data_IF_037762218387
#
_entry.id   IF_037762218387
#
_cell.length_a   1.000
_cell.length_b   1.000
_cell.length_c   1.000
_cell.angle_alpha   90.00
_cell.angle_beta   90.00
_cell.angle_gamma   90.00
#
_symmetry.space_group_name_H-M   'P 1'
#
loop_
_entity.id
_entity.type
_entity.pdbx_description
1 polymer ?
#
# COMPACT_ATOMS: atom_id res chain seq x y z
N UNK A 1 101.91 -30.70 30.98
CA UNK A 1 101.24 -30.65 32.49
C UNK A 1 100.53 -29.79 31.89
N UNK A 2 98.95 -29.95 32.66
CA UNK A 2 97.85 -29.30 32.97
C UNK A 2 97.24 -28.60 31.91
N UNK A 3 96.17 -28.81 31.44
CA UNK A 3 94.76 -28.71 32.17
C UNK A 3 94.53 -27.51 32.30
N UNK A 4 93.04 -27.22 31.43
CA UNK A 4 91.87 -26.58 32.08
C UNK A 4 90.81 -25.89 31.11
N UNK A 5 89.87 -26.59 31.42
CA UNK A 5 88.49 -26.65 30.80
C UNK A 5 88.12 -24.80 30.79
N UNK A 6 87.22 -25.07 29.27
CA UNK A 6 86.40 -23.77 29.34
C UNK A 6 84.77 -24.71 29.19
N UNK A 7 84.25 -23.96 29.60
CA UNK A 7 82.56 -24.59 28.97
C UNK A 7 82.05 -23.75 28.50
N UNK A 8 80.82 -25.12 27.92
CA UNK A 8 80.16 -24.02 26.69
C UNK A 8 78.89 -23.79 27.32
N UNK A 9 78.37 -22.46 26.70
CA UNK A 9 77.16 -22.03 27.34
C UNK A 9 76.20 -22.06 26.39
N UNK A 10 74.56 -22.60 26.52
CA UNK A 10 73.56 -22.72 25.78
C UNK A 10 73.29 -21.74 25.01
N UNK A 11 72.69 -21.62 23.44
CA UNK A 11 72.10 -21.01 23.07
C UNK A 11 70.74 -21.16 23.14
N UNK A 12 69.74 -20.07 23.93
CA UNK A 12 68.53 -19.74 24.04
C UNK A 12 67.80 -19.50 22.71
N UNK A 13 67.11 -20.43 22.29
CA UNK A 13 66.02 -20.16 21.08
C UNK A 13 65.16 -19.58 21.58
N UNK A 14 65.04 -18.09 21.39
CA UNK A 14 63.46 -17.33 21.52
C UNK A 14 63.37 -17.05 20.55
N UNK A 15 61.73 -18.32 20.70
CA UNK A 15 60.08 -17.78 19.70
C UNK A 15 59.71 -16.91 19.95
N UNK A 16 59.59 -15.96 19.33
CA UNK A 16 58.93 -15.34 19.39
C UNK A 16 57.56 -15.25 18.52
N UNK A 17 56.60 -15.41 19.08
CA UNK A 17 55.47 -15.79 18.72
C UNK A 17 54.43 -14.77 18.04
N UNK A 18 54.82 -14.51 17.28
CA UNK A 18 53.55 -13.39 16.39
C UNK A 18 52.24 -13.63 16.63
N UNK A 19 51.44 -13.15 17.61
CA UNK A 19 49.75 -13.38 17.25
C UNK A 19 49.20 -12.30 16.58
N UNK A 20 48.96 -12.79 15.52
CA UNK A 20 48.26 -12.01 14.83
C UNK A 20 47.11 -11.96 15.46
N UNK A 21 46.70 -10.86 15.62
CA UNK A 21 45.09 -10.76 16.41
C UNK A 21 44.10 -9.76 15.13
N UNK A 22 43.24 -11.22 14.26
CA UNK A 22 43.19 -10.65 13.05
C UNK A 22 41.47 -10.08 13.84
N UNK A 23 41.41 -8.99 13.77
CA UNK A 23 40.36 -7.94 14.22
C UNK A 23 39.03 -8.04 12.89
N UNK A 24 38.34 -9.01 13.17
CA UNK A 24 36.84 -8.83 12.17
C UNK A 24 36.09 -7.54 12.70
N UNK A 25 36.51 -6.92 11.48
CA UNK A 25 35.27 -5.87 11.52
C UNK A 25 34.02 -6.05 11.27
N UNK A 26 32.83 -6.63 12.18
CA UNK A 26 31.69 -6.61 12.40
C UNK A 26 31.12 -5.32 11.44
N UNK A 27 30.98 -5.05 9.97
CA UNK A 27 30.63 -4.07 9.81
C UNK A 27 28.77 -4.47 10.29
N UNK A 28 27.72 -3.52 10.79
CA UNK A 28 26.90 -3.55 11.37
C UNK A 28 25.84 -3.79 9.53
N UNK A 29 25.24 -4.89 9.47
CA UNK A 29 24.21 -5.28 8.54
C UNK A 29 23.28 -3.77 8.48
N UNK A 30 23.09 -2.70 7.71
CA UNK A 30 22.13 -1.73 7.51
C UNK A 30 20.81 -2.44 7.26
N UNK A 31 19.89 -2.55 7.76
CA UNK A 31 18.65 -3.43 7.26
C UNK A 31 18.28 -2.44 5.76
N UNK A 32 18.55 -3.28 5.05
CA UNK A 32 17.95 -2.50 3.95
C UNK A 32 16.37 -2.54 4.05
N UNK A 33 16.03 -1.38 3.95
CA UNK A 33 14.75 -0.72 4.21
C UNK A 33 14.08 -1.08 2.87
N UNK A 34 12.95 -2.31 2.55
CA UNK A 34 12.43 -2.29 1.60
C UNK A 34 11.53 -0.99 0.93
N UNK A 35 12.03 -0.67 -0.34
CA UNK A 35 11.38 0.64 -0.94
C UNK A 35 9.65 0.52 -1.04
N UNK A 36 8.95 1.33 -1.06
CA UNK A 36 7.91 1.51 -1.25
C UNK A 36 7.02 0.94 -2.50
N UNK A 37 8.31 0.46 -3.66
CA UNK A 37 8.15 -0.24 -4.89
C UNK A 37 7.64 -2.01 -4.57
N UNK A 38 9.36 -2.30 -3.13
CA UNK A 38 8.93 -3.34 -2.98
C UNK A 38 7.73 -3.40 -1.80
N UNK A 39 7.94 -2.90 -1.34
CA UNK A 39 6.27 -3.01 -0.13
C UNK A 39 4.79 -3.23 -1.37
N UNK A 40 4.63 -2.53 -2.38
CA UNK A 40 3.59 -2.22 -2.88
C UNK A 40 4.09 -3.86 -3.58
N UNK A 41 5.06 -4.66 -4.34
CA UNK A 41 5.22 -5.96 -4.83
C UNK A 41 5.21 -7.13 -3.98
N UNK A 42 5.47 -6.68 -2.65
CA UNK A 42 5.42 -7.77 -1.63
C UNK A 42 3.51 -7.55 -1.16
N UNK A 43 2.84 -6.79 -1.44
CA UNK A 43 2.17 -7.03 -1.20
C UNK A 43 0.91 -7.57 -1.97
N UNK A 44 0.99 -7.19 -3.29
CA UNK A 44 0.43 -7.73 -4.43
C UNK A 44 0.39 -8.95 -4.60
N UNK A 45 2.10 -9.78 -3.96
CA UNK A 45 1.94 -11.11 -4.40
C UNK A 45 1.50 -11.83 -2.91
N UNK A 46 1.68 -11.31 -1.90
CA UNK A 46 1.48 -12.04 -0.55
C UNK A 46 -0.21 -11.90 0.10
N UNK A 47 -1.06 -10.84 -0.15
CA UNK A 47 -2.55 -10.49 -0.29
C UNK A 47 -3.29 -10.46 -0.96
N UNK A 48 -3.82 -11.94 -1.03
CA UNK A 48 -5.02 -12.45 -2.08
C UNK A 48 -6.03 -11.71 -1.46
N UNK A 49 -6.58 -11.48 -0.30
CA UNK A 49 -7.78 -10.66 0.57
C UNK A 49 -7.15 -10.03 1.36
N UNK A 50 -8.44 -8.89 1.82
CA UNK A 50 -7.77 -7.91 3.22
C UNK A 50 -9.14 -7.77 3.99
N UNK A 51 -9.59 -6.77 4.79
CA UNK A 51 -10.88 -6.10 5.39
C UNK A 51 -9.92 -4.95 6.45
N UNK A 52 -10.41 -4.47 6.52
CA UNK A 52 -9.70 -3.43 7.19
C UNK A 52 -11.15 -2.31 7.47
N UNK A 53 -11.00 -1.21 8.48
CA UNK A 53 -12.07 0.09 8.55
C UNK A 53 -10.65 1.24 7.97
N UNK A 54 -11.83 2.27 7.12
CA UNK A 54 -10.99 3.25 7.10
C UNK A 54 -11.72 4.65 7.51
N UNK A 55 -10.63 5.51 7.48
CA UNK A 55 -11.54 6.84 7.32
C UNK A 55 -10.91 7.82 6.51
N UNK A 56 -11.51 8.56 5.58
CA UNK A 56 -11.42 9.36 4.36
C UNK A 56 -11.30 10.69 4.87
N UNK A 57 -10.79 11.51 4.75
CA UNK A 57 -10.58 13.09 4.49
C UNK A 57 -10.57 13.79 3.20
N UNK A 58 -11.73 14.20 2.50
CA UNK A 58 -11.79 14.94 1.38
C UNK A 58 -11.33 16.51 1.62
N UNK A 59 -10.54 17.26 1.19
CA UNK A 59 -10.34 18.29 1.28
C UNK A 59 -10.53 19.02 -0.64
N UNK A 60 -11.64 19.90 -0.51
CA UNK A 60 -11.62 20.86 -1.87
C UNK A 60 -11.03 21.97 -1.56
N UNK A 61 -10.55 22.87 -2.56
CA UNK A 61 -10.21 24.11 -2.96
C UNK A 61 -11.04 24.66 -2.56
N UNK A 62 -10.63 25.90 -2.01
CA UNK A 62 -11.45 27.12 -1.34
C UNK A 62 -12.22 28.01 -2.42
N UNK A 63 -13.31 28.16 -2.73
CA UNK A 63 -13.56 28.95 -4.00
C UNK A 63 -13.50 30.51 -3.58
N UNK A 64 -13.22 31.56 -4.24
CA UNK A 64 -13.49 33.22 -4.36
C UNK A 64 -12.71 33.65 -3.28
N UNK A 65 -11.45 32.71 -2.81
CA UNK A 65 -10.62 33.39 -1.74
C UNK A 65 -11.31 32.66 -0.68
N UNK A 66 -11.96 32.06 -0.51
CA UNK A 66 -12.62 31.01 0.75
C UNK A 66 -11.07 30.16 0.86
N UNK A 67 -11.26 29.80 2.22
CA UNK A 67 -10.43 28.85 2.98
C UNK A 67 -10.87 27.17 2.42
N UNK A 68 -9.55 26.64 1.97
CA UNK A 68 -10.14 25.15 1.78
C UNK A 68 -11.16 24.35 3.06
N UNK A 69 -11.87 23.20 2.16
CA UNK A 69 -12.89 22.88 3.08
C UNK A 69 -12.49 21.36 3.13
N UNK A 70 -12.50 20.67 4.53
CA UNK A 70 -12.58 19.13 4.36
C UNK A 70 -13.42 18.87 4.99
N UNK A 71 -13.84 17.51 4.35
CA UNK A 71 -15.00 16.65 4.92
C UNK A 71 -14.73 15.10 5.10
N UNK A 72 -14.75 14.61 6.34
CA UNK A 72 -14.47 13.52 7.65
C UNK A 72 -15.35 12.16 7.11
N UNK A 73 -15.14 11.42 6.38
CA UNK A 73 -16.37 10.16 6.20
C UNK A 73 -15.40 8.64 6.78
N UNK A 74 -16.35 7.87 7.50
CA UNK A 74 -15.46 6.77 7.85
C UNK A 74 -16.34 5.51 7.18
N UNK A 75 -15.96 4.41 6.86
CA UNK A 75 -16.30 3.25 6.25
C UNK A 75 -15.32 1.67 7.11
N UNK A 76 -15.85 0.50 6.03
CA UNK A 76 -15.33 -0.20 6.12
C UNK A 76 -14.83 -0.75 4.79
N UNK A 77 -13.43 -1.25 4.45
CA UNK A 77 -13.27 -1.73 3.03
C UNK A 77 -12.73 -3.31 3.31
N UNK A 78 -13.11 -4.09 2.07
CA UNK A 78 -12.87 -5.50 1.82
C UNK A 78 -12.58 -5.36 0.54
N UNK A 79 -11.47 -6.56 0.43
CA UNK A 79 -11.14 -6.84 -1.16
C UNK A 79 -10.65 -8.73 -1.30
N UNK A 80 -11.47 -9.42 -2.71
CA UNK A 80 -10.44 -10.79 -2.76
C UNK A 80 -9.75 -10.74 -4.27
N UNK A 81 -8.49 -10.64 -4.24
CA UNK A 81 -8.31 -10.72 -6.29
C UNK A 81 -8.41 -11.91 -6.58
N UNK A 82 -8.82 -11.89 -8.07
CA UNK A 82 -8.97 -10.51 -8.59
C UNK A 82 -10.24 -10.16 -8.51
N UNK A 83 -10.03 -8.57 -8.93
CA UNK A 83 -11.15 -7.58 -9.57
C UNK A 83 -12.30 -7.50 -8.25
N UNK A 84 -12.29 -8.00 -7.21
CA UNK A 84 -13.56 -8.06 -6.03
C UNK A 84 -13.01 -6.78 -5.25
N UNK A 85 -13.97 -6.15 -4.77
CA UNK A 85 -14.09 -5.01 -3.15
C UNK A 85 -15.53 -4.66 -3.26
N UNK A 86 -15.31 -4.07 -2.13
CA UNK A 86 -16.28 -3.47 -1.50
C UNK A 86 -15.98 -2.15 -0.51
N UNK A 87 -16.60 -1.70 -0.57
CA UNK A 87 -16.53 0.28 0.13
C UNK A 87 -18.01 0.32 0.88
N UNK A 88 -17.89 0.56 2.52
CA UNK A 88 -19.29 0.94 2.74
C UNK A 88 -18.80 1.82 3.46
N UNK A 89 -19.48 3.08 2.74
CA UNK A 89 -19.35 4.20 3.92
C UNK A 89 -20.77 4.75 5.05
N UNK A 90 -20.12 5.04 6.13
CA UNK A 90 -21.34 5.11 6.66
C UNK A 90 -21.70 6.70 6.88
N UNK A 91 -21.36 7.52 7.87
CA UNK A 91 -21.83 8.76 8.07
C UNK A 91 -20.82 9.96 7.72
N UNK A 92 -21.13 11.02 7.09
CA UNK A 92 -22.51 11.73 6.80
C UNK A 92 -23.26 10.82 5.65
N UNK A 93 -23.13 10.38 4.50
CA UNK A 93 -23.49 10.00 3.41
C UNK A 93 -23.49 8.03 3.78
N UNK A 94 -24.28 7.72 3.51
CA UNK A 94 -24.24 6.20 3.47
C UNK A 94 -23.88 6.05 1.93
N UNK A 95 -22.81 5.59 1.45
CA UNK A 95 -22.76 4.97 0.05
C UNK A 95 -22.08 3.47 0.21
N UNK A 96 -22.67 2.41 -0.40
CA UNK A 96 -22.00 1.60 -0.88
C UNK A 96 -21.25 1.35 -2.62
N UNK A 97 -19.98 1.04 -2.45
CA UNK A 97 -19.46 0.35 -3.42
C UNK A 97 -19.04 -1.19 -3.84
N UNK A 98 -19.48 -1.72 -4.66
CA UNK A 98 -19.14 -2.84 -4.74
C UNK A 98 -18.60 -3.34 -6.31
N UNK A 99 -17.57 -3.75 -6.31
CA UNK A 99 -17.31 -4.55 -7.85
C UNK A 99 -17.02 -6.08 -7.64
N UNK A 100 -17.55 -6.80 -8.64
CA UNK A 100 -18.15 -8.22 -8.09
C UNK A 100 -17.36 -9.05 -9.09
N UNK A 101 -16.53 -8.43 -10.06
CA UNK A 101 -16.04 -8.92 -11.12
C UNK A 101 -16.01 -8.12 -12.13
N UNK A 102 -17.27 -8.32 -12.38
CA UNK A 102 -18.16 -7.40 -13.54
C UNK A 102 -18.75 -6.64 -13.64
N UNK A 103 -19.27 -5.96 -12.62
CA UNK A 103 -20.01 -4.78 -12.78
C UNK A 103 -19.37 -4.05 -11.60
N UNK A 104 -19.10 -2.70 -11.49
CA UNK A 104 -19.07 -2.01 -10.25
C UNK A 104 -20.46 -1.45 -10.05
N UNK A 105 -21.14 -1.91 -8.73
CA UNK A 105 -21.97 -0.96 -8.35
C UNK A 105 -22.11 0.34 -7.49
N UNK A 106 -22.34 1.22 -8.04
CA UNK A 106 -22.56 2.60 -6.39
C UNK A 106 -24.22 2.56 -6.42
N UNK A 107 -23.91 2.69 -4.48
CA UNK A 107 -25.40 2.64 -3.89
C UNK A 107 -25.38 3.93 -3.12
N UNK A 108 -25.94 4.82 -3.51
CA UNK A 108 -26.32 6.04 -2.96
C UNK A 108 -27.53 5.96 -2.17
N UNK A 109 -27.62 5.57 -0.35
CA UNK A 109 -28.56 5.57 0.08
C UNK A 109 -29.60 6.36 0.33
N UNK A 110 -29.26 7.84 0.67
CA UNK A 110 -29.99 8.84 0.67
C UNK A 110 -30.75 9.39 -0.73
N UNK A 111 -30.21 9.00 -1.98
CA UNK A 111 -31.14 9.25 -3.31
C UNK A 111 -31.58 7.64 -3.64
N UNK A 112 -31.84 7.00 -2.67
CA UNK A 112 -32.45 5.61 -3.35
C UNK A 112 -31.53 5.08 -4.32
N UNK A 113 -30.76 5.60 -5.02
CA UNK A 113 -30.01 5.47 -6.52
C UNK A 113 -28.85 4.76 -6.73
N UNK A 114 -28.93 4.11 -7.57
CA UNK A 114 -27.96 2.82 -7.36
C UNK A 114 -27.42 3.12 -9.65
N UNK A 115 -26.21 3.15 -9.83
CA UNK A 115 -25.16 3.31 -10.48
C UNK A 115 -24.71 1.68 -10.92
N UNK A 116 -24.99 0.99 -12.21
CA UNK A 116 -24.04 0.16 -12.78
C UNK A 116 -23.35 0.58 -13.73
N UNK A 117 -22.21 0.37 -13.69
CA UNK A 117 -20.90 0.25 -14.52
C UNK A 117 -20.43 -0.81 -15.29
N UNK A 118 -19.82 -1.47 -16.20
CA UNK A 118 -19.12 -2.17 -16.59
C UNK A 118 -17.81 -2.07 -16.18
N UNK A 119 -17.48 -3.06 -15.17
CA UNK A 119 -15.90 -2.92 -14.02
C UNK A 119 -14.72 -2.53 -15.26
N UNK A 120 -14.42 -3.12 -16.29
CA UNK A 120 -13.42 -2.75 -17.03
C UNK A 120 -13.10 -1.89 -17.59
N UNK A 121 -14.49 -1.13 -17.41
CA UNK A 121 -14.21 0.02 -18.12
C UNK A 121 -14.15 1.32 -16.79
N UNK A 122 -14.81 1.29 -15.63
CA UNK A 122 -14.87 2.04 -14.39
C UNK A 122 -12.97 2.30 -13.23
N UNK A 123 -13.00 0.53 -14.30
CA UNK A 123 -11.43 0.71 -13.09
C UNK A 123 -10.27 1.77 -13.26
N UNK A 124 -10.19 2.07 -14.34
CA UNK A 124 -9.45 3.32 -14.19
C UNK A 124 -9.45 4.43 -13.91
N UNK A 125 -10.49 5.00 -13.42
CA UNK A 125 -11.20 5.74 -12.38
C UNK A 125 -10.94 5.59 -11.23
N UNK A 126 -10.90 4.78 -10.60
CA UNK A 126 -11.16 4.17 -8.97
C UNK A 126 -10.10 3.61 -8.43
N UNK A 127 -9.26 4.97 -7.61
CA UNK A 127 -8.43 4.31 -6.90
C UNK A 127 -8.20 2.87 -6.25
N UNK A 128 -9.31 2.45 -5.26
CA UNK A 128 -9.66 1.44 -4.94
C UNK A 128 -9.21 -0.15 -5.81
N UNK A 129 -9.84 0.39 -7.08
CA UNK A 129 -8.92 -0.80 -8.31
C UNK A 129 -7.71 -0.84 -8.27
N UNK A 130 -6.83 -0.30 -8.49
CA UNK A 130 -5.23 -0.14 -8.49
C UNK A 130 -5.29 -1.03 -7.46
N UNK A 131 -5.67 -1.50 -6.23
CA UNK A 131 -5.23 -2.15 -4.93
C UNK A 131 -5.68 -3.01 -5.16
N UNK A 132 -7.20 -3.48 -5.49
CA UNK A 132 -7.69 -5.01 -5.55
C UNK A 132 -7.76 -5.41 -6.09
N UNK A 133 -7.59 -4.68 -7.89
CA UNK A 133 -7.87 -5.46 -8.93
C UNK A 133 -6.52 -6.12 -9.75
N UNK A 134 -5.61 -5.38 -9.38
CA UNK A 134 -4.53 -5.56 -10.04
C UNK A 134 -3.78 -6.67 -9.34
N UNK A 135 -3.69 -7.82 -10.93
CA UNK A 135 -3.37 -9.26 -10.47
C UNK A 135 -1.78 -9.66 -10.34
N UNK A 136 -0.97 -8.25 -10.44
CA UNK A 136 0.37 -8.05 -10.51
C UNK A 136 1.12 -6.97 -10.58
N UNK A 137 2.26 -6.07 -9.97
CA UNK A 137 2.68 -4.90 -10.34
C UNK A 137 2.75 -4.92 -11.88
N UNK A 138 3.30 -5.83 -12.94
CA UNK A 138 3.16 -5.25 -14.01
C UNK A 138 1.71 -4.85 -15.04
N UNK A 139 0.96 -5.22 -14.21
CA UNK A 139 -0.39 -4.50 -14.99
C UNK A 139 -0.79 -3.51 -14.31
N UNK A 140 -0.22 -3.12 -13.15
CA UNK A 140 -0.34 -1.56 -12.51
C UNK A 140 0.78 -0.79 -13.34
N UNK A 141 1.84 -0.91 -14.00
CA UNK A 141 2.83 -0.46 -14.65
C UNK A 141 1.96 -0.09 -15.99
N UNK A 142 0.68 -0.69 -16.87
CA UNK A 142 0.46 -0.90 -17.77
C UNK A 142 -0.21 0.75 -17.91
N UNK A 143 -0.81 0.38 -16.95
CA UNK A 143 -1.61 1.69 -16.63
C UNK A 143 -1.19 3.36 -15.91
N UNK A 144 -0.09 2.89 -15.28
CA UNK A 144 0.38 3.87 -14.24
C UNK A 144 1.57 3.99 -14.42
N UNK A 145 2.63 4.90 -14.16
CA UNK A 145 4.18 5.22 -13.83
C UNK A 145 4.28 5.18 -12.43
N UNK A 146 5.11 4.28 -11.97
CA UNK A 146 5.09 3.94 -10.65
C UNK A 146 6.13 4.59 -10.19
N UNK A 147 6.59 5.50 -9.47
CA UNK A 147 7.74 5.91 -8.68
C UNK A 147 8.11 6.06 -7.11
N UNK A 148 9.22 5.75 -6.50
CA UNK A 148 9.11 5.96 -5.11
C UNK A 148 9.22 7.20 -4.47
N UNK A 149 8.96 7.80 -3.37
CA UNK A 149 8.67 8.47 -2.47
C UNK A 149 9.82 8.32 -1.09
N UNK A 150 10.23 9.55 -1.01
CA UNK A 150 10.99 9.07 0.42
C UNK A 150 10.13 8.93 1.82
N UNK A 151 10.18 7.70 2.58
CA UNK A 151 9.35 7.39 3.62
C UNK A 151 9.26 8.79 4.75
N UNK A 152 8.10 8.45 5.17
CA UNK A 152 7.13 9.52 5.73
C UNK A 152 6.25 8.81 7.05
N UNK A 153 6.23 9.66 7.88
CA UNK A 153 5.10 8.74 9.40
C UNK A 153 5.32 7.28 9.28
N UNK A 154 6.80 6.39 9.20
CA UNK A 154 6.88 5.41 9.34
C UNK A 154 6.35 4.73 8.25
N UNK A 155 5.83 5.08 7.29
CA UNK A 155 5.51 4.11 5.93
C UNK A 155 6.01 4.35 4.92
N UNK A 156 6.36 3.45 4.10
CA UNK A 156 7.16 3.51 2.66
C UNK A 156 6.14 4.39 1.44
N UNK A 157 6.25 4.62 1.05
CA UNK A 157 5.22 5.54 -0.32
C UNK A 157 5.92 5.15 -1.61
N UNK A 158 4.62 5.25 -2.01
CA UNK A 158 4.93 5.10 -3.87
C UNK A 158 3.82 6.54 -4.28
N UNK A 159 4.51 7.34 -5.42
CA UNK A 159 3.36 7.77 -6.15
C UNK A 159 3.23 6.77 -7.97
N UNK A 160 1.67 6.86 -8.13
CA UNK A 160 1.40 6.21 -9.30
C UNK A 160 0.83 7.20 -9.85
N UNK A 161 1.04 7.81 -11.26
CA UNK A 161 0.47 8.75 -12.12
C UNK A 161 0.02 7.81 -13.21
N UNK A 162 -1.64 8.06 -13.64
CA UNK A 162 -1.59 7.72 -14.60
C UNK A 162 -1.25 8.26 -15.98
N UNK A 163 -0.60 7.18 -16.80
CA UNK A 163 -0.45 7.20 -18.39
C UNK A 163 -1.32 7.91 -19.25
N UNK A 164 -2.57 7.61 -19.49
CA UNK A 164 -3.50 8.56 -19.54
C UNK A 164 -4.07 9.95 -19.19
N UNK A 165 -3.96 10.83 -19.85
CA UNK A 165 -4.21 11.93 -19.65
C UNK A 165 -5.56 13.15 -19.22
N UNK A 166 -6.46 11.97 -20.22
CA UNK A 166 -7.73 12.25 -20.16
C UNK A 166 -8.91 12.04 -19.12
N UNK A 167 -8.25 11.40 -18.08
CA UNK A 167 -8.93 11.41 -16.77
C UNK A 167 -8.90 12.57 -15.78
N UNK A 168 -9.47 12.37 -14.48
CA UNK A 168 -9.75 13.50 -13.92
C UNK A 168 -8.55 12.75 -12.74
N UNK A 169 -8.31 11.95 -12.57
CA UNK A 169 -6.91 11.22 -11.38
C UNK A 169 -5.80 11.99 -12.40
N UNK A 170 -5.05 12.68 -10.72
CA UNK A 170 -3.82 13.38 -11.31
C UNK A 170 -2.48 12.20 -10.85
N UNK A 171 -2.77 12.02 -9.96
CA UNK A 171 -1.81 10.93 -9.00
C UNK A 171 -2.77 10.16 -7.70
N UNK A 172 -2.26 9.20 -7.51
CA UNK A 172 -2.18 8.05 -6.32
C UNK A 172 -1.26 8.05 -5.40
N UNK A 173 -0.62 8.05 -4.21
CA UNK A 173 0.15 8.07 -3.53
C UNK A 173 -0.34 6.73 -2.47
N UNK A 174 0.39 6.11 -2.43
CA UNK A 174 0.16 4.60 -1.81
C UNK A 174 1.16 4.59 -0.60
N UNK A 175 0.89 4.62 0.64
CA UNK A 175 1.59 4.38 2.21
C UNK A 175 1.09 3.00 2.83
N UNK A 176 2.74 2.12 2.49
CA UNK A 176 3.10 0.92 3.73
C UNK A 176 4.01 1.32 4.90
N UNK A 177 3.00 0.00 6.00
CA UNK A 177 3.71 -0.17 6.82
C UNK A 177 3.85 -1.89 7.09
N UNK A 178 5.06 -1.73 7.44
CA UNK A 178 5.87 -3.15 7.87
C UNK A 178 4.46 -3.68 9.07
N UNK A 179 4.18 -4.65 8.69
CA UNK A 179 3.25 -5.27 9.87
C UNK A 179 3.67 -6.92 9.63
N UNK A 180 3.01 -7.57 10.30
CA UNK A 180 3.55 -8.71 10.70
C UNK A 180 3.75 -9.83 9.84
N UNK A 181 2.55 -9.63 8.88
CA UNK A 181 3.09 -10.56 7.48
C UNK A 181 3.25 -9.86 6.53
N UNK A 182 4.36 -8.85 6.56
CA UNK A 182 4.49 -7.91 5.61
C UNK A 182 4.16 -6.56 5.54
N UNK A 183 4.40 -6.22 4.12
CA UNK A 183 3.49 -4.99 3.82
C UNK A 183 1.77 -4.67 4.04
N UNK A 184 1.83 -3.63 4.67
CA UNK A 184 0.19 -3.60 4.92
C UNK A 184 0.11 -2.17 4.07
N UNK A 185 -0.97 -1.98 3.77
CA UNK A 185 -1.90 -1.18 2.82
C UNK A 185 -2.15 0.12 4.01
N UNK A 186 -1.28 1.13 4.51
CA UNK A 186 -1.42 1.87 5.61
C UNK A 186 -2.75 3.27 5.01
N UNK A 187 -1.94 3.81 4.03
CA UNK A 187 -2.81 5.35 3.40
C UNK A 187 -2.85 5.24 2.12
N UNK A 188 -3.80 5.67 1.68
CA UNK A 188 -4.03 6.48 0.28
C UNK A 188 -4.20 7.42 0.18
N UNK A 189 -3.40 8.50 -0.70
CA UNK A 189 -3.57 9.41 -0.68
C UNK A 189 -4.05 9.89 -2.68
N UNK A 190 -5.58 10.60 -2.94
CA UNK A 190 -5.52 10.65 -4.25
C UNK A 190 -5.64 12.47 -4.60
N UNK A 191 -4.85 12.85 -5.47
CA UNK A 191 -5.26 14.15 -6.19
C UNK A 191 -6.02 13.86 -7.48
N UNK A 192 -6.91 14.64 -8.14
CA UNK A 192 -7.23 15.13 -8.92
C UNK A 192 -7.56 16.28 -9.38
N UNK A 193 -7.91 16.54 -10.87
CA UNK A 193 -7.79 17.48 -12.01
C UNK A 193 -8.20 18.91 -11.68
N UNK A 194 -8.87 18.48 -10.44
CA UNK A 194 -10.24 20.16 -9.65
C UNK A 194 -9.53 20.61 -8.58
N UNK A 195 -8.09 20.13 -8.31
CA UNK A 195 -7.59 20.51 -6.63
C UNK A 195 -8.32 19.61 -5.70
N UNK A 196 -8.76 18.56 -6.07
CA UNK A 196 -9.58 18.14 -4.56
C UNK A 196 -8.44 17.20 -4.27
N UNK A 197 -8.34 16.72 -2.48
CA UNK A 197 -7.16 16.03 -2.19
C UNK A 197 -8.39 14.86 -1.23
N UNK A 198 -7.71 13.25 -1.42
CA UNK A 198 -8.96 12.70 -0.57
C UNK A 198 -7.47 11.47 0.36
N UNK A 199 -7.58 11.81 1.21
CA UNK A 199 -6.69 10.86 2.59
C UNK A 199 -7.53 9.58 2.47
N UNK A 200 -7.20 8.33 2.13
CA UNK A 200 -7.97 7.34 3.26
C UNK A 200 -6.74 7.17 3.95
N UNK A 201 -7.23 6.36 5.43
CA UNK A 201 -6.31 6.11 6.21
C UNK A 201 -6.84 4.57 7.14
N UNK A 202 -6.57 3.50 6.84
CA UNK A 202 -6.87 2.31 7.13
C UNK A 202 -6.53 1.76 8.43
N UNK A 203 -7.54 1.23 9.29
CA UNK A 203 -7.12 0.71 10.03
C UNK A 203 -7.46 -0.86 10.69
N UNK A 204 -7.51 -1.65 11.44
CA UNK A 204 -7.68 -2.91 11.69
C UNK A 204 -7.74 -4.14 10.71
N UNK A 205 -6.93 -3.98 10.15
CA UNK A 205 -6.17 -4.62 8.69
C UNK A 205 -6.42 -5.93 9.49
N UNK A 206 -6.76 -6.71 8.24
CA UNK A 206 -6.73 -8.40 8.18
C UNK A 206 -6.05 -8.67 7.02
N UNK A 207 -5.31 -9.28 7.10
CA UNK A 207 -4.60 -9.77 6.20
C UNK A 207 -4.98 -11.34 5.52
N UNK A 208 -5.40 -11.70 3.92
CA UNK A 208 -5.92 -12.94 3.81
C UNK A 208 -7.10 -13.29 4.32
N UNK A 209 -8.13 -12.66 5.47
CA UNK A 209 -9.27 -13.33 6.13
C UNK A 209 -10.02 -13.98 4.64
N UNK A 210 -10.64 -15.38 5.08
CA UNK A 210 -11.41 -15.75 4.80
C UNK A 210 -13.10 -15.00 4.50
N UNK A 211 -13.04 -14.83 3.30
CA UNK A 211 -13.81 -13.65 3.05
C UNK A 211 -15.54 -15.09 2.26
N UNK A 212 -16.55 -14.52 2.62
CA UNK A 212 -17.90 -15.41 1.90
C UNK A 212 -18.14 -14.54 0.66
N UNK A 213 -18.62 -15.13 -0.26
CA UNK A 213 -18.70 -14.71 -1.82
C UNK A 213 -19.26 -13.68 -1.76
N UNK A 214 -20.47 -13.64 -0.72
CA UNK A 214 -21.92 -13.12 -0.50
C UNK A 214 -21.21 -11.28 0.25
N UNK A 215 -19.76 -11.30 -0.12
CA UNK A 215 -19.62 -10.07 0.49
C UNK A 215 -19.30 -9.27 -0.82
N UNK A 216 -19.11 -9.78 -1.62
CA UNK A 216 -18.94 -8.87 -2.76
C UNK A 216 -20.04 -8.73 -3.93
N UNK A 217 -21.26 -9.55 -3.27
CA UNK A 217 -22.63 -9.30 -3.81
C UNK A 217 -22.99 -8.14 -4.12
N UNK A 218 -23.88 -7.34 -4.74
CA UNK A 218 -24.89 -6.25 -4.85
C UNK A 218 -26.23 -6.63 -5.15
N UNK A 219 -26.55 -6.51 -4.30
CA UNK A 219 -28.75 -6.38 -4.58
C UNK A 219 -28.96 -5.03 -4.26
N UNK A 220 -29.54 -4.63 -5.29
CA UNK A 220 -30.45 -3.38 -5.51
C UNK A 220 -31.19 -3.37 -4.13
N UNK A 221 -31.29 -2.40 -3.49
CA UNK A 221 -32.72 -2.29 -1.95
C UNK A 221 -33.99 -1.99 -3.66
N UNK A 222 -35.31 -2.12 -2.65
CA UNK A 222 -36.53 -2.30 -2.97
C UNK A 222 -36.68 -0.94 -3.72
N UNK A 223 -36.97 -0.80 -4.98
CA UNK A 223 -37.51 0.79 -5.08
C UNK A 223 -36.43 1.48 -5.72
N UNK A 224 -35.35 1.18 -5.57
CA UNK A 224 -34.02 1.85 -5.83
C UNK A 224 -33.88 2.03 -7.29
N UNK A 225 -33.75 3.55 -7.89
CA UNK A 225 -33.61 3.49 -9.46
C UNK A 225 -32.17 3.39 -9.44
N UNK A 226 -32.05 2.46 -10.96
CA UNK A 226 -31.18 1.77 -11.40
C UNK A 226 -30.90 2.68 -12.78
N UNK A 227 -29.33 3.19 -12.65
CA UNK A 227 -28.90 3.84 -13.59
C UNK A 227 -27.56 2.86 -14.56
N UNK A 228 -27.87 2.41 -15.84
CA UNK A 228 -27.33 1.68 -16.11
C UNK A 228 -26.22 2.46 -17.34
N UNK A 229 -24.75 2.41 -17.46
CA UNK A 229 -23.97 3.41 -18.04
C UNK A 229 -22.66 2.20 -18.89
#
# INVERSE_FOLDING_TARGET
MRRLHARGLPRGFSLLSSFCLAAALALPAVPAWAGGLDSLEQFIKNTRSGKADFTQAVTMPGKDGQPPRTKTQDGSFAFERPGKFRFDYRKPFAQTIVADGQTLWLYDADLNQVTARQQAQALGSTPAAIIAAAPDLKALERDFTLTEEPDRDGQQWINAEPKARDGQLQNIRIGFRTGARGAELATLEIADSFGQHSALTFSHIEVNPSLPAASFEFKPPAGADILRE
#
